data_IF_570899887206
#
_entry.id   IF_570899887206
#
_cell.length_a   1.000
_cell.length_b   1.000
_cell.length_c   1.000
_cell.angle_alpha   90.00
_cell.angle_beta   90.00
_cell.angle_gamma   90.00
#
_symmetry.space_group_name_H-M   'P 1'
#
loop_
_entity.id
_entity.type
_entity.pdbx_description
1 polymer ?
#
# COMPACT_ATOMS: atom_id res chain seq x y z
N UNK A 1 10.63 -3.93 25.88
CA UNK A 1 11.63 -3.72 25.22
C UNK A 1 12.62 -3.37 26.32
N UNK A 2 13.92 -4.65 25.32
CA UNK A 2 15.15 -4.42 26.12
C UNK A 2 15.85 -2.99 25.82
N UNK A 3 15.74 -2.18 26.25
CA UNK A 3 17.03 -0.83 26.20
C UNK A 3 18.25 -1.01 26.03
N UNK A 4 18.62 -2.16 26.24
CA UNK A 4 20.37 -2.67 25.79
C UNK A 4 20.47 -2.86 24.13
N UNK A 5 19.73 -4.13 24.05
CA UNK A 5 19.74 -4.57 22.75
C UNK A 5 18.77 -3.84 21.30
N UNK A 6 17.72 -2.85 22.37
CA UNK A 6 17.05 -2.41 21.49
C UNK A 6 15.71 -3.02 20.87
N UNK A 7 16.03 -4.53 21.02
CA UNK A 7 14.43 -5.44 20.34
C UNK A 7 13.63 -5.18 21.39
N UNK A 8 12.51 -5.97 20.98
CA UNK A 8 11.33 -5.90 21.44
C UNK A 8 10.55 -6.63 21.65
N UNK A 9 8.97 -7.18 22.26
CA UNK A 9 8.47 -8.01 22.38
C UNK A 9 6.98 -7.74 22.10
N UNK A 10 5.93 -8.40 21.80
CA UNK A 10 4.73 -8.07 22.17
C UNK A 10 3.74 -9.01 22.82
N UNK A 11 3.18 -8.38 23.51
CA UNK A 11 2.19 -9.20 24.70
C UNK A 11 0.94 -8.71 24.61
N UNK A 12 -0.26 -9.08 24.85
CA UNK A 12 -1.81 -8.62 25.28
C UNK A 12 -1.48 -8.06 27.03
N UNK A 13 -2.22 -7.25 26.95
CA UNK A 13 -2.75 -6.54 28.48
C UNK A 13 -4.23 -7.15 28.59
N UNK A 14 -5.02 -6.34 27.90
CA UNK A 14 -6.53 -7.07 28.01
C UNK A 14 -6.20 -7.79 25.96
N UNK A 15 -6.82 -9.11 26.11
CA UNK A 15 -6.44 -9.41 24.50
C UNK A 15 -8.75 -9.21 24.17
N UNK A 16 -8.75 -10.17 23.47
CA UNK A 16 -10.34 -10.17 23.02
C UNK A 16 -11.64 -9.79 24.20
N UNK A 17 -11.65 -9.01 23.80
CA UNK A 17 -13.15 -8.49 25.54
C UNK A 17 -13.53 -9.71 25.79
N UNK A 18 -14.26 -10.49 24.66
CA UNK A 18 -14.92 -11.75 24.55
C UNK A 18 -14.16 -13.34 24.60
N UNK A 19 -13.07 -13.40 25.01
CA UNK A 19 -11.78 -14.22 25.18
C UNK A 19 -10.60 -14.25 26.42
N UNK A 20 -11.11 -14.17 27.71
CA UNK A 20 -10.20 -14.07 28.63
C UNK A 20 -9.00 -14.58 28.69
N UNK A 21 -8.63 -15.75 27.42
CA UNK A 21 -7.30 -16.73 27.37
C UNK A 21 -6.53 -15.65 26.74
N UNK A 22 -6.52 -15.13 26.32
CA UNK A 22 -5.37 -14.22 25.57
C UNK A 22 -4.97 -13.05 26.43
N UNK A 23 -5.35 -12.73 27.48
CA UNK A 23 -5.44 -11.65 28.56
C UNK A 23 -3.70 -12.05 29.16
N UNK A 24 -2.78 -11.03 29.16
CA UNK A 24 -1.45 -11.24 29.36
C UNK A 24 -0.42 -11.90 29.17
N UNK A 25 -0.62 -12.60 27.42
CA UNK A 25 -0.42 -13.57 26.77
C UNK A 25 0.96 -13.06 26.17
N UNK A 26 1.76 -13.63 25.76
CA UNK A 26 3.21 -13.37 25.32
C UNK A 26 2.52 -14.09 23.07
N UNK A 27 3.27 -12.94 22.42
CA UNK A 27 2.62 -13.34 20.97
C UNK A 27 3.97 -12.69 20.34
N UNK A 28 5.21 -12.51 21.11
CA UNK A 28 6.60 -12.37 20.70
C UNK A 28 7.29 -12.81 21.32
N UNK A 29 7.99 -13.37 21.85
CA UNK A 29 9.41 -14.24 22.46
C UNK A 29 9.55 -13.22 23.70
N UNK A 30 9.68 -13.28 24.77
CA UNK A 30 9.61 -12.30 25.21
C UNK A 30 10.90 -11.79 26.73
N UNK A 31 11.94 -13.67 26.79
CA UNK A 31 12.92 -13.52 27.72
C UNK A 31 14.03 -12.18 27.34
N UNK A 32 14.97 -11.51 28.03
CA UNK A 32 15.84 -10.45 27.51
C UNK A 32 16.90 -11.26 27.04
N UNK A 33 17.90 -11.27 26.16
CA UNK A 33 17.31 -9.58 25.30
C UNK A 33 15.99 -10.93 24.14
N UNK A 34 15.06 -10.03 23.81
CA UNK A 34 14.40 -10.22 23.01
C UNK A 34 14.84 -11.45 21.68
N UNK A 35 14.27 -12.26 20.87
CA UNK A 35 14.69 -13.18 19.95
C UNK A 35 13.86 -12.47 18.59
N UNK A 36 12.94 -11.73 18.53
CA UNK A 36 12.37 -10.98 17.63
C UNK A 36 13.33 -9.41 17.11
N UNK A 37 13.87 -10.01 15.77
CA UNK A 37 15.23 -8.59 15.44
C UNK A 37 15.00 -8.45 14.08
N UNK A 38 15.58 -7.03 13.69
CA UNK A 38 15.65 -6.94 12.51
C UNK A 38 17.33 -6.77 12.20
N UNK A 39 17.49 -7.37 10.54
CA UNK A 39 18.75 -7.12 10.58
C UNK A 39 19.21 -6.65 8.95
N UNK A 40 20.03 -5.16 9.24
CA UNK A 40 20.07 -4.49 8.21
C UNK A 40 21.68 -4.87 7.03
N UNK A 41 21.16 -4.72 5.81
CA UNK A 41 21.47 -5.35 4.86
C UNK A 41 22.28 -3.83 4.51
N UNK A 42 23.72 -3.85 3.86
CA UNK A 42 24.16 -2.95 3.68
C UNK A 42 25.62 -3.55 2.11
N UNK A 43 25.33 -2.91 0.92
CA UNK A 43 26.29 -3.54 -0.13
C UNK A 43 26.95 -5.32 0.47
N UNK A 44 25.43 -5.72 0.02
CA UNK A 44 26.00 -7.03 0.55
C UNK A 44 26.52 -7.84 2.09
N UNK A 45 26.09 -7.15 2.90
CA UNK A 45 27.05 -7.30 4.25
C UNK A 45 25.65 -7.47 5.19
N UNK A 46 25.06 -7.86 6.22
CA UNK A 46 24.49 -7.96 7.09
C UNK A 46 25.07 -7.82 8.39
N UNK A 47 24.00 -6.41 9.30
CA UNK A 47 24.09 -6.29 10.49
C UNK A 47 23.42 -6.70 11.67
N UNK A 48 23.29 -7.25 12.28
CA UNK A 48 22.10 -7.41 13.42
C UNK A 48 22.01 -6.22 14.37
N UNK A 49 20.99 -6.13 14.48
CA UNK A 49 20.47 -4.71 15.66
C UNK A 49 20.74 -5.53 16.97
N UNK A 50 21.24 -4.98 17.50
CA UNK A 50 21.34 -4.73 19.29
C UNK A 50 22.27 -6.17 19.26
N UNK A 51 23.57 -5.98 18.50
CA UNK A 51 24.52 -6.43 18.24
C UNK A 51 25.85 -5.88 18.86
N UNK A 52 27.36 -6.74 18.51
CA UNK A 52 28.65 -5.81 18.47
C UNK A 52 28.64 -5.38 16.80
N UNK A 53 27.44 -5.78 16.07
CA UNK A 53 27.64 -5.08 14.76
C UNK A 53 27.50 -3.39 14.29
N UNK A 54 27.18 -2.97 15.41
CA UNK A 54 27.11 -1.24 15.43
C UNK A 54 26.64 -1.06 16.94
N UNK A 55 25.81 0.06 16.64
CA UNK A 55 25.05 1.35 18.21
C UNK A 55 24.42 2.24 18.15
N UNK A 56 23.63 1.99 18.93
CA UNK A 56 22.25 2.96 19.55
C UNK A 56 22.46 4.29 19.51
N UNK A 57 22.32 5.03 18.37
CA UNK A 57 22.54 7.27 18.72
C UNK A 57 21.73 7.57 19.92
N UNK A 58 20.80 7.33 20.26
CA UNK A 58 20.13 7.58 21.43
C UNK A 58 19.29 6.32 22.05
N UNK A 59 18.67 6.75 23.54
CA UNK A 59 17.62 5.72 24.27
C UNK A 59 16.70 6.05 22.95
N UNK A 60 15.74 4.72 23.46
CA UNK A 60 14.61 5.01 22.74
C UNK A 60 13.41 5.46 23.58
N UNK A 61 13.30 6.58 22.34
CA UNK A 61 12.03 7.68 22.61
C UNK A 61 10.54 6.41 22.75
N UNK A 62 9.63 6.77 23.63
CA UNK A 62 8.40 6.30 24.29
C UNK A 62 7.67 7.46 23.86
N UNK A 63 6.40 7.65 22.82
CA UNK A 63 5.35 8.96 22.63
C UNK A 63 4.19 8.18 22.34
N UNK A 64 3.54 8.16 23.84
CA UNK A 64 2.12 7.75 23.00
C UNK A 64 2.29 6.02 23.20
N UNK A 65 1.42 5.82 22.21
CA UNK A 65 1.74 4.12 21.47
C UNK A 65 2.61 3.75 20.75
N UNK A 66 3.78 4.94 20.12
CA UNK A 66 4.71 4.73 19.49
C UNK A 66 6.20 4.92 20.15
N UNK A 67 7.01 3.81 19.82
CA UNK A 67 8.11 3.80 20.46
C UNK A 67 9.25 3.62 19.17
N UNK A 68 10.22 4.26 19.46
CA UNK A 68 11.43 5.13 18.17
C UNK A 68 12.99 4.69 18.71
N UNK A 69 14.03 4.75 18.19
CA UNK A 69 14.96 4.60 18.10
C UNK A 69 16.04 4.21 16.77
N UNK A 70 17.14 5.13 16.72
CA UNK A 70 17.66 5.10 15.56
C UNK A 70 19.22 4.19 15.65
N UNK A 71 19.72 3.23 14.91
CA UNK A 71 20.96 2.58 14.80
C UNK A 71 21.64 2.64 13.76
N UNK A 72 22.96 1.99 13.82
CA UNK A 72 24.00 2.78 12.75
C UNK A 72 24.96 1.44 13.25
N UNK A 73 25.50 0.64 11.77
CA UNK A 73 26.65 -0.28 11.45
C UNK A 73 27.73 0.05 11.29
N UNK A 74 28.13 -0.36 12.61
CA UNK A 74 30.10 0.41 12.98
C UNK A 74 30.94 0.19 11.61
N UNK A 75 30.66 -0.38 10.38
CA UNK A 75 31.10 -0.41 9.38
C UNK A 75 30.74 1.06 8.06
N UNK A 76 29.36 0.81 8.67
CA UNK A 76 28.80 1.70 7.44
C UNK A 76 28.33 3.41 8.95
N UNK A 77 28.79 3.48 9.11
CA UNK A 77 28.52 4.95 10.33
C UNK A 77 27.78 5.79 9.50
N UNK A 78 27.96 5.88 8.42
CA UNK A 78 26.53 6.81 7.53
C UNK A 78 25.26 6.15 7.03
N UNK A 79 25.25 4.86 7.11
CA UNK A 79 23.50 4.70 6.87
C UNK A 79 23.25 4.17 8.46
N UNK A 80 21.93 5.17 8.41
CA UNK A 80 21.46 4.95 9.87
C UNK A 80 20.24 3.81 9.40
N UNK A 81 19.56 3.16 10.69
CA UNK A 81 18.15 2.76 10.46
C UNK A 81 17.58 2.98 11.72
N UNK A 82 16.34 3.66 11.53
CA UNK A 82 15.53 4.60 12.38
C UNK A 82 14.30 3.20 12.52
N UNK A 83 14.34 2.72 13.98
CA UNK A 83 13.21 1.61 13.63
C UNK A 83 11.79 2.25 14.51
N UNK A 84 10.38 2.49 14.02
CA UNK A 84 9.51 2.64 14.58
C UNK A 84 8.79 1.73 14.99
N UNK A 85 7.79 1.74 16.87
CA UNK A 85 6.93 0.43 16.68
C UNK A 85 5.74 0.82 16.98
N UNK A 86 4.42 0.79 16.00
CA UNK A 86 3.48 1.74 16.96
C UNK A 86 2.46 0.74 17.00
N UNK A 87 1.51 0.93 18.27
CA UNK A 87 0.48 0.33 18.19
C UNK A 87 -0.44 1.40 17.21
N UNK A 88 -1.28 0.36 16.80
CA UNK A 88 -2.62 0.83 15.42
C UNK A 88 -3.67 0.21 15.57
N UNK A 89 -4.59 0.91 15.35
CA UNK A 89 -5.99 0.18 14.99
C UNK A 89 -6.22 -0.78 14.32
N UNK A 90 -6.67 -1.90 14.57
CA UNK A 90 -6.86 -3.14 13.61
C UNK A 90 -7.81 -2.95 12.88
N UNK A 91 -7.97 -3.23 12.19
CA UNK A 91 -9.10 -2.99 10.65
C UNK A 91 -10.22 -4.32 10.78
N UNK A 92 -9.51 -5.26 11.91
CA UNK A 92 -10.26 -6.80 11.65
C UNK A 92 -10.94 -6.67 13.02
N UNK A 93 -10.14 -5.91 13.96
CA UNK A 93 -11.50 -6.16 15.77
C UNK A 93 -11.71 -4.69 15.48
N UNK A 94 -11.35 -3.62 15.12
CA UNK A 94 -11.42 -2.28 15.30
C UNK A 94 -11.19 -1.72 16.84
N UNK A 95 -10.11 -2.43 17.40
CA UNK A 95 -9.09 -2.22 18.72
C UNK A 95 -7.67 -2.10 17.98
N UNK A 96 -6.95 -1.07 19.03
CA UNK A 96 -5.30 -0.82 19.40
C UNK A 96 -4.77 -2.31 19.59
N UNK A 97 -4.96 -2.84 19.02
CA UNK A 97 -4.13 -4.64 18.96
C UNK A 97 -3.11 -5.38 17.71
N UNK A 98 -3.03 -4.22 17.19
CA UNK A 98 -1.78 -4.61 16.05
C UNK A 98 -0.94 -3.63 16.06
N UNK A 99 0.19 -4.30 16.00
CA UNK A 99 1.66 -3.46 15.98
C UNK A 99 2.12 -3.17 14.55
N UNK A 100 2.24 -2.31 14.43
CA UNK A 100 2.87 -1.36 12.99
C UNK A 100 4.57 -1.86 13.24
N UNK A 101 5.40 -2.25 12.33
CA UNK A 101 6.51 -2.25 12.88
C UNK A 101 6.81 -1.58 11.17
N UNK A 102 7.91 -0.41 11.48
CA UNK A 102 8.81 0.40 10.17
C UNK A 102 10.19 0.23 10.36
N UNK A 103 10.87 0.02 8.86
CA UNK A 103 12.24 0.72 9.26
C UNK A 103 12.47 1.58 8.22
N UNK A 104 13.11 2.92 8.57
CA UNK A 104 13.29 4.03 8.11
C UNK A 104 14.79 3.62 7.89
N UNK A 105 15.41 3.55 6.62
CA UNK A 105 16.94 3.13 6.09
C UNK A 105 17.26 4.19 5.70
N UNK A 106 18.00 5.56 5.65
CA UNK A 106 18.59 6.67 5.64
C UNK A 106 19.98 6.45 5.02
N UNK A 107 20.38 7.12 3.79
CA UNK A 107 21.80 7.06 3.07
C UNK A 107 22.53 8.79 3.18
N UNK A 108 22.87 8.57 4.77
CA UNK A 108 23.46 10.05 5.33
C UNK A 108 24.76 10.25 4.18
N UNK A 109 25.46 9.34 3.77
CA UNK A 109 26.75 9.36 3.15
C UNK A 109 26.99 9.87 1.90
N UNK A 110 28.00 10.04 0.89
CA UNK A 110 27.87 10.72 -0.03
C UNK A 110 27.89 9.68 -1.24
N UNK A 111 28.16 8.24 -1.32
CA UNK A 111 27.99 7.49 -2.07
C UNK A 111 26.49 6.41 -2.23
N UNK A 112 26.57 6.30 -3.21
CA UNK A 112 24.95 5.10 -3.59
C UNK A 112 25.41 3.81 -2.49
N UNK A 113 24.39 3.60 -1.93
CA UNK A 113 24.31 2.34 -1.30
C UNK A 113 23.01 1.23 -1.15
N UNK A 114 23.14 -0.28 -1.42
CA UNK A 114 22.33 -1.00 -2.13
C UNK A 114 21.84 -1.49 -0.32
N UNK A 115 21.13 -1.37 0.17
CA UNK A 115 20.41 -1.65 1.00
C UNK A 115 18.66 -2.55 1.59
N UNK A 116 19.03 -3.17 2.51
CA UNK A 116 17.58 -4.00 2.54
C UNK A 116 17.67 -4.47 4.39
N UNK A 117 16.46 -4.66 4.29
CA UNK A 117 15.99 -5.05 5.80
C UNK A 117 15.38 -6.59 5.75
N UNK A 118 15.99 -7.73 6.96
CA UNK A 118 15.24 -8.73 6.97
C UNK A 118 14.76 -8.34 8.72
N UNK A 119 13.52 -8.74 8.51
CA UNK A 119 12.30 -9.27 10.41
C UNK A 119 12.60 -10.43 10.68
N UNK A 120 12.94 -10.80 11.71
CA UNK A 120 12.49 -12.11 12.16
C UNK A 120 11.67 -11.85 13.52
N UNK A 121 10.07 -12.77 13.19
CA UNK A 121 9.51 -12.87 14.44
C UNK A 121 9.38 -13.95 15.01
N UNK A 122 10.34 -13.94 16.07
CA UNK A 122 10.03 -15.53 17.12
C UNK A 122 8.83 -15.55 17.91
N UNK A 123 8.07 -16.45 17.06
CA UNK A 123 6.64 -16.17 17.59
C UNK A 123 6.19 -17.63 18.57
N UNK A 124 5.93 -16.57 19.79
CA UNK A 124 5.32 -17.69 20.99
C UNK A 124 4.13 -17.16 21.35
N UNK A 125 3.01 -18.10 21.36
CA UNK A 125 1.96 -17.64 21.89
C UNK A 125 1.53 -18.34 22.84
N UNK A 126 1.69 -17.34 24.06
CA UNK A 126 1.42 -18.10 25.77
C UNK A 126 2.56 -18.76 25.89
N UNK A 127 2.50 -19.82 26.21
CA UNK A 127 3.64 -21.12 26.58
C UNK A 127 3.91 -21.65 25.04
N UNK A 128 3.26 -21.44 24.32
CA UNK A 128 3.96 -22.44 22.43
C UNK A 128 4.93 -21.76 21.84
N UNK A 129 5.71 -22.06 22.25
CA UNK A 129 6.99 -22.09 20.63
C UNK A 129 7.03 -23.05 20.07
N UNK A 130 5.61 -23.73 19.60
CA UNK A 130 5.85 -24.25 18.24
C UNK A 130 4.17 -24.09 17.51
N UNK A 131 3.86 -22.57 17.70
CA UNK A 131 2.72 -22.21 17.35
C UNK A 131 2.24 -22.24 15.63
N UNK A 132 1.45 -23.24 14.91
CA UNK A 132 1.23 -23.43 13.09
C UNK A 132 1.02 -22.50 13.31
N UNK A 133 1.36 -22.19 11.88
CA UNK A 133 0.60 -21.16 10.98
C UNK A 133 -0.27 -21.62 9.82
N UNK A 134 -1.06 -20.68 9.45
CA UNK A 134 -1.58 -20.84 8.34
C UNK A 134 -1.94 -19.31 7.84
N UNK A 135 -2.02 -20.00 6.16
CA UNK A 135 -1.47 -18.95 5.32
C UNK A 135 -2.55 -18.65 3.96
N UNK A 136 -3.63 -17.89 4.12
CA UNK A 136 -4.45 -18.09 2.80
C UNK A 136 -4.12 -17.22 1.37
N UNK A 137 -4.65 -18.04 0.68
CA UNK A 137 -5.66 -19.24 0.66
C UNK A 137 -4.75 -20.53 0.35
N UNK A 138 -3.81 -20.69 0.86
CA UNK A 138 -2.14 -22.14 0.62
C UNK A 138 -2.61 -23.17 2.19
N UNK A 139 -3.40 -22.20 3.54
CA UNK A 139 -3.90 -23.10 4.28
C UNK A 139 -2.71 -23.17 5.44
N UNK A 140 -2.91 -24.56 6.48
CA UNK A 140 -1.77 -25.03 7.04
C UNK A 140 -0.35 -24.80 6.56
N UNK A 141 0.46 -24.40 7.69
CA UNK A 141 1.62 -24.07 7.02
C UNK A 141 2.46 -25.05 8.42
N UNK A 142 2.74 -26.33 8.56
CA UNK A 142 3.73 -27.14 9.30
C UNK A 142 4.77 -27.61 8.98
N UNK A 143 5.53 -27.31 8.01
CA UNK A 143 6.66 -27.51 7.45
C UNK A 143 7.32 -26.39 6.85
N UNK A 144 8.43 -26.20 6.47
CA UNK A 144 9.35 -25.24 6.47
C UNK A 144 8.68 -24.54 4.92
N UNK A 145 8.42 -23.77 4.88
CA UNK A 145 7.68 -22.85 3.18
C UNK A 145 8.24 -21.56 3.01
N UNK A 146 8.51 -21.43 1.82
CA UNK A 146 8.90 -19.98 1.26
C UNK A 146 7.87 -19.18 0.24
N UNK A 147 7.02 -17.82 0.31
CA UNK A 147 6.79 -17.08 -0.65
C UNK A 147 7.72 -16.38 -1.10
N UNK A 148 7.44 -15.93 -2.33
CA UNK A 148 8.54 -14.63 -3.39
C UNK A 148 7.21 -13.67 -3.12
N UNK A 149 7.75 -12.66 -4.06
CA UNK A 149 6.80 -11.65 -4.37
C UNK A 149 5.83 -11.66 -5.20
N UNK A 150 6.10 -12.63 -6.35
CA UNK A 150 5.15 -12.93 -6.72
C UNK A 150 4.09 -13.66 -6.17
N UNK A 151 3.83 -14.75 -5.61
CA UNK A 151 3.36 -15.07 -5.00
C UNK A 151 2.57 -14.83 -3.32
N UNK A 152 3.04 -13.56 -3.04
CA UNK A 152 2.96 -13.36 -1.54
C UNK A 152 1.43 -12.88 -1.35
N UNK A 153 1.47 -13.87 0.33
CA UNK A 153 0.14 -13.66 1.15
C UNK A 153 -0.28 -12.26 1.02
N UNK A 154 -1.52 -11.82 1.65
CA UNK A 154 -1.53 -10.73 1.96
C UNK A 154 -1.31 -10.56 3.39
N UNK A 155 -1.30 -11.94 3.66
CA UNK A 155 -1.11 -11.96 5.43
C UNK A 155 -0.92 -13.44 6.36
N UNK A 156 -0.73 -14.14 6.97
CA UNK A 156 -0.47 -14.93 7.83
C UNK A 156 -1.22 -15.05 9.03
N UNK A 157 -1.73 -16.02 9.75
CA UNK A 157 -2.08 -16.63 10.80
C UNK A 157 -1.30 -17.24 11.69
N UNK A 158 -0.93 -17.26 13.03
CA UNK A 158 -0.39 -18.27 14.35
C UNK A 158 -1.27 -18.35 14.99
N UNK A 159 -1.25 -19.37 15.75
CA UNK A 159 -2.09 -20.20 16.82
C UNK A 159 -1.31 -21.05 18.05
N UNK A 160 -2.04 -20.84 18.87
CA UNK A 160 -1.73 -21.57 19.89
C UNK A 160 -1.41 -23.36 19.97
N UNK A 161 -2.87 -23.01 19.42
CA UNK A 161 -3.31 -24.79 19.07
C UNK A 161 -4.41 -24.60 17.31
N UNK A 162 -4.46 -25.55 16.56
CA UNK A 162 -5.17 -25.62 15.63
C UNK A 162 -6.26 -25.93 16.14
N UNK A 163 -6.71 -27.28 17.02
CA UNK A 163 -7.89 -27.83 17.37
C UNK A 163 -9.05 -26.69 17.95
N UNK A 164 -8.25 -26.11 19.19
CA UNK A 164 -8.79 -25.45 19.75
C UNK A 164 -8.43 -23.89 20.43
N UNK A 165 -7.72 -23.37 19.33
CA UNK A 165 -7.09 -21.63 19.81
C UNK A 165 -7.41 -20.89 20.75
N UNK A 166 -6.99 -20.93 21.77
CA UNK A 166 -6.98 -19.39 22.73
C UNK A 166 -6.16 -18.49 22.47
N UNK A 167 -5.47 -18.45 22.34
CA UNK A 167 -4.56 -17.33 21.72
C UNK A 167 -4.65 -17.70 19.71
N UNK A 168 -4.69 -16.33 19.21
CA UNK A 168 -4.72 -16.17 17.96
C UNK A 168 -3.97 -14.56 17.56
N UNK A 169 -2.88 -14.93 16.31
CA UNK A 169 -2.15 -13.73 15.84
C UNK A 169 -2.20 -13.92 14.34
N UNK A 170 -1.84 -12.62 13.93
CA UNK A 170 -1.78 -12.05 12.68
C UNK A 170 -0.71 -11.55 12.28
N UNK A 171 -0.05 -11.50 11.10
CA UNK A 171 1.05 -10.66 10.29
C UNK A 171 0.30 -10.35 9.13
N UNK A 172 0.22 -8.64 8.84
CA UNK A 172 0.10 -8.73 7.32
C UNK A 172 1.40 -7.90 6.68
N UNK A 173 1.12 -8.42 5.30
CA UNK A 173 2.50 -8.85 4.52
C UNK A 173 2.47 -7.57 3.26
N UNK A 174 0.85 -7.66 2.90
CA UNK A 174 1.25 -6.75 1.86
C UNK A 174 -0.74 -6.25 1.46
N UNK A 175 -0.86 -5.70 0.71
CA UNK A 175 -2.24 -5.16 0.40
C UNK A 175 -3.21 -4.05 0.96
N UNK A 176 -1.84 -3.79 1.80
CA UNK A 176 -2.35 -2.61 2.49
C UNK A 176 -1.78 -1.02 2.51
N UNK A 177 -2.00 0.05 2.76
CA UNK A 177 -1.52 1.70 3.17
C UNK A 177 -0.42 0.98 4.23
N UNK A 178 0.54 1.59 4.24
CA UNK A 178 1.92 1.82 5.33
C UNK A 178 2.40 0.19 5.67
N UNK A 179 2.12 -0.86 4.12
CA UNK A 179 2.73 -2.21 4.75
C UNK A 179 3.54 -2.35 3.17
N UNK A 180 4.67 -2.67 3.14
CA UNK A 180 5.47 -2.86 2.16
C UNK A 180 5.98 -4.64 1.81
N UNK A 181 5.03 -4.50 0.80
CA UNK A 181 5.19 -6.18 0.61
C UNK A 181 7.12 -6.62 0.12
N UNK A 182 6.90 -7.42 0.91
CA UNK A 182 8.30 -8.29 0.73
C UNK A 182 8.76 -9.21 -0.65
N UNK A 183 10.32 -9.10 -0.46
CA UNK A 183 10.45 -9.83 -1.60
C UNK A 183 10.19 -11.06 -1.59
N UNK A 184 10.68 -11.91 0.01
CA UNK A 184 10.54 -13.30 0.36
C UNK A 184 10.38 -13.02 1.81
N UNK A 185 9.29 -14.23 2.36
CA UNK A 185 8.94 -14.27 3.90
C UNK A 185 9.25 -16.13 3.51
N UNK A 186 9.97 -16.47 4.50
CA UNK A 186 10.02 -18.00 5.39
C UNK A 186 9.82 -17.86 6.39
N UNK A 187 8.65 -19.22 6.78
CA UNK A 187 7.97 -19.82 7.86
C UNK A 187 9.32 -21.22 7.90
N UNK A 188 10.11 -20.91 9.44
CA UNK A 188 11.04 -22.25 9.40
C UNK A 188 11.22 -22.30 10.93
N UNK A 189 11.97 -23.33 11.43
CA UNK A 189 12.66 -22.98 12.79
C UNK A 189 13.56 -22.00 13.47
N UNK A 190 13.34 -21.36 14.30
CA UNK A 190 13.76 -19.76 14.47
C UNK A 190 15.28 -19.91 14.76
N UNK A 191 16.16 -21.25 15.60
CA UNK A 191 16.96 -21.59 15.54
C UNK A 191 17.77 -21.54 13.92
N UNK A 192 17.12 -22.31 13.01
CA UNK A 192 17.72 -21.93 11.46
C UNK A 192 18.01 -20.80 11.08
N UNK A 193 16.78 -19.60 11.37
CA UNK A 193 16.89 -18.30 10.68
C UNK A 193 17.56 -17.80 11.13
N UNK A 194 17.91 -17.55 12.61
CA UNK A 194 19.03 -17.14 13.47
C UNK A 194 20.44 -17.21 12.97
N UNK A 195 20.62 -18.32 12.67
CA UNK A 195 21.89 -18.85 12.51
C UNK A 195 23.02 -17.57 11.11
N UNK A 196 21.85 -17.55 10.32
CA UNK A 196 22.71 -16.22 9.49
C UNK A 196 22.18 -15.11 9.34
N UNK A 197 23.06 -14.30 9.03
CA UNK A 197 21.97 -12.91 9.22
C UNK A 197 21.55 -12.57 7.72
N UNK A 198 22.03 -12.96 6.83
CA UNK A 198 20.80 -13.15 5.91
C UNK A 198 20.57 -14.28 4.67
N UNK A 199 21.77 -15.06 4.51
CA UNK A 199 21.58 -15.78 3.32
C UNK A 199 21.28 -17.19 4.24
N UNK A 200 19.78 -17.17 4.66
CA UNK A 200 19.18 -18.03 4.61
C UNK A 200 18.66 -19.30 3.42
N UNK A 201 18.73 -20.21 3.34
CA UNK A 201 17.93 -21.16 2.27
C UNK A 201 17.14 -21.64 2.67
N UNK A 202 15.80 -21.64 2.49
CA UNK A 202 15.39 -22.57 2.79
C UNK A 202 14.79 -24.23 2.46
N UNK A 203 15.01 -24.66 3.42
CA UNK A 203 14.72 -26.45 3.24
C UNK A 203 13.15 -27.17 2.77
N UNK A 204 12.16 -26.38 1.64
CA UNK A 204 11.15 -26.42 1.42
C UNK A 204 10.93 -27.87 1.71
N UNK A 205 9.56 -28.30 2.51
CA UNK A 205 8.72 -28.96 2.89
C UNK A 205 9.51 -30.02 4.12
N UNK A 206 10.71 -29.45 4.88
CA UNK A 206 11.44 -29.94 6.25
C UNK A 206 10.55 -29.84 6.87
N UNK A 207 11.26 -30.30 8.05
CA UNK A 207 9.87 -30.21 9.71
C UNK A 207 10.50 -29.08 10.00
N UNK A 208 10.04 -28.13 11.04
CA UNK A 208 10.14 -27.20 11.83
C UNK A 208 11.02 -27.52 13.01
N UNK A 209 11.54 -28.91 12.86
CA UNK A 209 12.25 -29.58 14.26
C UNK A 209 13.85 -29.10 13.86
N UNK A 210 14.48 -28.80 15.10
CA UNK A 210 15.67 -28.75 14.68
C UNK A 210 16.62 -29.36 16.04
N UNK A 211 18.37 -29.22 15.59
CA UNK A 211 18.77 -29.99 17.14
C UNK A 211 18.29 -31.60 17.28
N UNK A 212 18.75 -32.14 18.19
CA UNK A 212 20.16 -33.35 18.55
C UNK A 212 18.07 -33.70 19.00
N UNK A 213 17.40 -33.01 19.66
CA UNK A 213 15.79 -33.59 20.04
C UNK A 213 14.93 -33.22 19.48
N UNK A 214 15.21 -32.65 17.97
CA UNK A 214 14.04 -31.79 17.37
C UNK A 214 13.12 -30.98 17.95
N UNK A 215 14.21 -30.03 18.59
CA UNK A 215 13.18 -28.55 19.21
C UNK A 215 12.70 -28.43 18.34
N UNK A 216 10.68 -28.05 18.36
CA UNK A 216 10.20 -27.19 17.39
C UNK A 216 10.16 -25.80 18.18
N UNK A 217 10.62 -25.09 17.12
CA UNK A 217 10.55 -23.29 17.76
C UNK A 217 10.22 -22.13 16.19
N UNK A 218 9.13 -21.93 16.19
CA UNK A 218 8.92 -21.37 15.00
C UNK A 218 8.59 -20.21 14.98
N UNK A 219 9.03 -19.40 13.83
CA UNK A 219 9.22 -18.35 13.61
C UNK A 219 9.10 -17.73 11.98
N UNK A 220 8.78 -16.48 11.27
CA UNK A 220 8.85 -16.31 10.49
C UNK A 220 9.58 -14.82 9.95
N UNK A 221 10.72 -15.53 9.21
CA UNK A 221 11.76 -14.32 8.40
C UNK A 221 10.80 -13.34 7.35
N UNK A 222 10.77 -12.27 7.44
CA UNK A 222 10.10 -11.32 6.69
C UNK A 222 11.49 -10.75 5.56
N UNK A 223 11.76 -10.73 4.20
CA UNK A 223 12.95 -10.25 3.68
C UNK A 223 12.34 -9.29 2.42
N UNK A 224 13.00 -7.73 3.06
CA UNK A 224 12.52 -6.59 2.07
C UNK A 224 13.20 -6.39 0.71
N UNK A 225 12.93 -5.94 -0.23
CA UNK A 225 13.58 -5.95 -1.07
C UNK A 225 14.52 -4.68 -1.05
N UNK A 226 15.54 -5.03 -2.01
CA UNK A 226 17.13 -4.21 -1.64
C UNK A 226 16.59 -3.38 -2.48
N UNK A 227 16.57 -1.85 -2.27
CA UNK A 227 16.56 -0.73 -2.75
C UNK A 227 18.29 -0.35 -2.99
N UNK A 228 18.35 0.63 -4.18
CA UNK A 228 20.00 1.49 -4.03
C UNK A 228 19.43 2.84 -3.47
N UNK A 229 19.78 3.08 -2.77
CA UNK A 229 20.01 5.03 -2.40
C UNK A 229 20.56 5.77 -2.23
N UNK A 230 20.52 6.72 -3.25
CA UNK A 230 21.76 7.49 -3.33
C UNK A 230 21.56 8.11 -2.09
N UNK A 231 22.91 9.26 -1.73
CA UNK A 231 22.71 10.17 -1.18
C UNK A 231 21.83 11.10 -0.67
N UNK A 232 21.14 10.77 0.83
CA UNK A 232 20.10 11.73 1.55
C UNK A 232 19.23 11.04 1.36
N UNK A 233 18.57 9.79 0.25
CA UNK A 233 17.68 9.09 0.10
C UNK A 233 17.08 8.64 1.65
N UNK A 234 16.18 8.13 1.38
CA UNK A 234 15.27 6.65 2.48
C UNK A 234 14.49 5.85 1.88
N UNK A 235 15.12 4.55 2.42
CA UNK A 235 14.15 3.34 1.91
C UNK A 235 13.44 3.58 3.31
N UNK A 236 12.09 2.90 2.78
CA UNK A 236 11.08 2.47 3.75
C UNK A 236 10.37 1.13 4.06
N UNK A 237 10.26 0.59 4.71
CA UNK A 237 9.79 -1.06 4.98
C UNK A 237 8.83 -0.90 6.06
N UNK A 238 7.35 -1.81 6.22
CA UNK A 238 6.39 -1.92 7.12
C UNK A 238 5.89 -2.92 7.03
N UNK A 239 5.53 -3.58 8.13
CA UNK A 239 4.56 -4.81 8.68
C UNK A 239 3.95 -4.31 9.45
N UNK A 240 3.19 -5.53 9.58
CA UNK A 240 2.30 -5.80 11.01
C UNK A 240 1.66 -6.59 11.66
N UNK A 241 2.29 -7.10 13.53
CA UNK A 241 1.66 -8.20 14.31
C UNK A 241 0.80 -7.39 14.90
N UNK A 242 -0.29 -7.99 15.32
CA UNK A 242 -0.99 -8.31 16.54
C UNK A 242 -2.32 -9.50 16.64
N UNK A 243 -3.32 -9.20 17.58
CA UNK A 243 -4.29 -10.36 17.15
C UNK A 243 -5.21 -10.07 15.88
N UNK A 244 -5.57 -11.47 16.37
CA UNK A 244 -6.28 -12.19 14.96
C UNK A 244 -7.66 -11.43 14.53
N UNK A 245 -8.11 -11.17 13.49
CA UNK A 245 -9.16 -10.86 13.33
C UNK A 245 -9.64 -11.39 11.98
N UNK A 246 -11.15 -12.56 11.95
CA UNK A 246 -11.10 -13.34 10.76
C UNK A 246 -11.98 -12.64 9.84
N UNK A 247 -12.83 -11.53 9.93
CA UNK A 247 -13.13 -10.46 8.52
C UNK A 247 -13.09 -9.07 8.98
N UNK A 248 -12.70 -8.38 7.97
CA UNK A 248 -12.55 -6.90 7.94
C UNK A 248 -13.71 -6.19 8.80
N UNK A 249 -13.92 -5.77 9.59
CA UNK A 249 -15.24 -5.11 10.16
C UNK A 249 -15.55 -3.58 9.63
N UNK A 250 -14.79 -3.11 8.92
CA UNK A 250 -14.94 -1.88 8.25
C UNK A 250 -14.18 -1.61 7.33
N UNK A 251 -14.68 -1.38 5.84
CA UNK A 251 -13.92 -0.70 5.02
C UNK A 251 -14.84 0.79 4.12
N UNK A 252 -14.06 1.52 4.50
CA UNK A 252 -14.24 3.16 4.48
C UNK A 252 -13.90 3.54 2.94
N UNK A 253 -14.13 4.57 2.59
CA UNK A 253 -13.64 5.06 1.17
C UNK A 253 -13.66 4.76 0.20
N UNK A 254 -14.82 3.61 0.23
CA UNK A 254 -14.92 2.77 -1.32
C UNK A 254 -15.75 3.49 -1.79
N UNK A 255 -15.55 4.31 -3.34
CA UNK A 255 -17.42 5.36 -4.23
C UNK A 255 -17.21 4.35 -4.75
N UNK A 256 -18.97 4.15 -5.33
CA UNK A 256 -19.19 3.81 -6.54
C UNK A 256 -19.97 4.71 -6.83
N UNK A 257 -19.93 5.28 -8.10
CA UNK A 257 -20.81 5.94 -9.24
C UNK A 257 -21.61 5.68 -10.84
N UNK A 258 -22.66 5.61 -10.29
CA UNK A 258 -23.31 5.04 -11.73
C UNK A 258 -23.83 6.25 -12.58
N UNK A 259 -23.16 6.35 -13.84
CA UNK A 259 -23.30 7.35 -14.61
C UNK A 259 -24.39 6.99 -16.07
N UNK A 260 -25.34 7.27 -16.18
CA UNK A 260 -26.42 6.77 -17.17
C UNK A 260 -27.17 7.98 -17.61
N UNK A 261 -27.22 8.01 -19.15
CA UNK A 261 -28.26 9.22 -19.79
C UNK A 261 -29.37 9.74 -18.29
N UNK A 262 -29.92 10.74 -17.98
CA UNK A 262 -31.28 10.62 -17.43
C UNK A 262 -32.49 10.39 -18.63
N UNK A 263 -32.36 11.22 -19.59
CA UNK A 263 -33.05 11.04 -21.17
C UNK A 263 -32.72 10.37 -22.16
N UNK A 264 -33.02 8.88 -22.32
CA UNK A 264 -32.69 8.55 -23.40
C UNK A 264 -33.84 8.57 -24.63
N UNK A 265 -32.94 9.10 -25.83
CA UNK A 265 -33.20 9.97 -27.47
C UNK A 265 -33.25 8.21 -28.30
N UNK A 266 -32.45 7.04 -27.88
CA UNK A 266 -31.82 6.07 -28.80
C UNK A 266 -31.05 5.24 -28.24
N UNK A 267 -30.75 4.18 -28.64
CA UNK A 267 -29.58 3.13 -28.43
C UNK A 267 -28.72 2.57 -29.44
N UNK A 268 -27.33 2.73 -28.87
CA UNK A 268 -27.31 1.94 -27.33
C UNK A 268 -27.26 3.26 -26.28
N UNK A 269 -27.89 2.42 -24.98
CA UNK A 269 -27.90 3.20 -23.98
C UNK A 269 -26.04 3.26 -23.56
N UNK A 270 -25.23 4.13 -22.83
CA UNK A 270 -24.31 3.80 -22.38
C UNK A 270 -24.54 4.15 -21.04
N UNK A 271 -23.95 3.03 -20.10
CA UNK A 271 -24.45 2.87 -18.43
C UNK A 271 -22.56 2.82 -18.45
N UNK A 272 -22.20 3.96 -16.95
CA UNK A 272 -20.58 3.85 -17.05
C UNK A 272 -20.72 3.51 -15.47
N UNK A 273 -20.19 2.15 -14.65
CA UNK A 273 -19.74 2.57 -13.35
C UNK A 273 -18.20 2.88 -13.06
N UNK A 274 -18.23 3.87 -12.28
CA UNK A 274 -16.70 4.73 -11.25
C UNK A 274 -16.64 3.50 -10.18
N UNK A 275 -15.42 3.12 -10.12
CA UNK A 275 -14.85 2.62 -8.40
C UNK A 275 -13.68 3.25 -8.22
N UNK A 276 -14.15 4.51 -6.92
CA UNK A 276 -12.80 4.87 -6.45
C UNK A 276 -12.54 4.26 -5.46
N UNK A 277 -11.18 3.75 -5.43
CA UNK A 277 -10.84 3.06 -3.87
C UNK A 277 -10.21 4.34 -2.89
N UNK A 278 -10.77 5.17 -2.06
CA UNK A 278 -9.87 5.61 -1.41
C UNK A 278 -9.98 5.16 0.18
N UNK A 279 -10.12 3.85 0.22
CA UNK A 279 -9.47 2.92 1.41
C UNK A 279 -7.88 2.47 1.46
N UNK A 280 -7.77 2.07 2.69
CA UNK A 280 -6.11 1.89 3.08
C UNK A 280 -5.68 0.67 2.09
N UNK A 281 -6.69 -0.22 2.03
CA UNK A 281 -6.34 -1.42 1.11
C UNK A 281 -7.04 -1.70 -0.26
N UNK A 282 -6.45 -2.28 -0.71
CA UNK A 282 -5.86 -2.97 -2.67
C UNK A 282 -7.03 -4.19 -2.26
N UNK A 283 -8.03 -3.71 -3.68
CA UNK A 283 -9.12 -4.23 -3.84
C UNK A 283 -8.48 -5.57 -4.75
N UNK A 284 -9.07 -6.53 -4.46
CA UNK A 284 -8.89 -7.84 -5.56
C UNK A 284 -9.89 -8.67 -6.09
N UNK A 285 -9.92 -9.22 -7.76
CA UNK A 285 -10.63 -10.20 -7.74
C UNK A 285 -12.27 -9.38 -7.92
N UNK A 286 -12.41 -7.86 -8.08
CA UNK A 286 -13.35 -6.97 -8.66
C UNK A 286 -14.11 -7.78 -9.51
N UNK A 287 -15.42 -7.85 -9.61
CA UNK A 287 -16.49 -8.39 -10.18
C UNK A 287 -17.29 -7.07 -10.48
N UNK A 288 -18.11 -6.68 -11.18
CA UNK A 288 -18.86 -5.98 -11.43
C UNK A 288 -20.20 -6.27 -12.28
N UNK A 289 -21.24 -6.47 -11.66
CA UNK A 289 -22.27 -6.80 -12.89
C UNK A 289 -23.65 -5.68 -12.76
N UNK A 290 -24.09 -5.49 -13.90
CA UNK A 290 -24.84 -4.72 -14.72
C UNK A 290 -26.18 -6.07 -14.57
N UNK A 291 -27.37 -4.81 -13.93
CA UNK A 291 -28.90 -5.82 -13.76
C UNK A 291 -29.34 -5.07 -14.46
N UNK A 292 -30.53 -5.19 -15.41
CA UNK A 292 -31.06 -4.57 -15.81
C UNK A 292 -32.38 -5.22 -16.28
N UNK A 293 -33.67 -5.38 -16.06
CA UNK A 293 -34.58 -5.93 -16.99
C UNK A 293 -34.69 -6.57 -18.60
N UNK A 294 -33.78 -8.20 -18.16
CA UNK A 294 -33.54 -8.62 -19.44
C UNK A 294 -34.99 -9.22 -19.95
N UNK A 295 -36.45 -9.20 -20.15
CA UNK A 295 -36.49 -9.08 -21.32
C UNK A 295 -36.94 -7.68 -21.91
N UNK A 296 -36.50 -6.74 -21.72
CA UNK A 296 -36.95 -5.37 -22.10
C UNK A 296 -35.05 -5.21 -22.67
N UNK A 297 -34.29 -5.47 -22.11
CA UNK A 297 -32.42 -4.98 -22.43
C UNK A 297 -31.75 -5.93 -22.72
N UNK A 298 -30.69 -6.04 -23.29
CA UNK A 298 -29.85 -6.68 -23.14
C UNK A 298 -28.36 -5.96 -23.30
N UNK A 299 -27.15 -6.54 -22.57
CA UNK A 299 -26.15 -6.14 -22.51
C UNK A 299 -24.78 -7.16 -23.31
N UNK A 300 -23.97 -6.84 -23.77
CA UNK A 300 -23.15 -7.87 -24.62
C UNK A 300 -22.62 -8.64 -23.57
N UNK A 301 -22.04 -8.48 -22.45
CA UNK A 301 -21.83 -8.84 -21.53
C UNK A 301 -22.17 -8.29 -20.13
N UNK A 302 -23.10 -9.01 -19.41
CA UNK A 302 -23.31 -8.24 -18.18
C UNK A 302 -22.41 -8.03 -16.73
N UNK A 303 -21.13 -9.22 -16.89
CA UNK A 303 -20.05 -9.03 -15.96
C UNK A 303 -18.62 -8.46 -16.43
N UNK A 304 -18.25 -7.71 -15.69
CA UNK A 304 -16.83 -7.44 -16.17
C UNK A 304 -15.91 -7.43 -14.75
N UNK A 305 -14.25 -7.89 -14.90
CA UNK A 305 -13.87 -8.35 -13.98
C UNK A 305 -12.84 -7.15 -14.01
N UNK A 306 -11.77 -6.81 -13.01
CA UNK A 306 -10.52 -6.47 -12.56
C UNK A 306 -10.00 -7.17 -11.23
N UNK A 307 -8.46 -7.55 -11.85
CA UNK A 307 -7.67 -8.64 -10.88
C UNK A 307 -7.43 -7.52 -9.83
N UNK A 308 -6.70 -6.23 -9.93
CA UNK A 308 -6.39 -5.82 -8.92
C UNK A 308 -6.84 -4.07 -8.67
N UNK A 309 -6.91 -3.29 -8.05
CA UNK A 309 -7.48 -1.81 -7.71
C UNK A 309 -6.70 -1.27 -6.52
N UNK A 310 -5.51 -0.92 -6.46
CA UNK A 310 -4.72 -0.22 -5.54
C UNK A 310 -5.84 0.87 -5.06
N UNK A 311 -5.25 0.85 -3.68
CA UNK A 311 -5.53 2.28 -2.84
C UNK A 311 -5.35 3.34 -3.22
N UNK A 312 -5.91 4.43 -3.12
CA UNK A 312 -6.21 5.62 -3.86
C UNK A 312 -6.25 5.83 -5.10
N UNK A 313 -6.68 4.18 -5.79
CA UNK A 313 -6.97 4.09 -7.30
C UNK A 313 -8.12 4.53 -7.93
N UNK A 314 -8.67 4.44 -9.13
CA UNK A 314 -9.66 4.64 -9.64
C UNK A 314 -10.12 3.39 -11.30
N UNK A 315 -10.99 3.19 -11.41
CA UNK A 315 -11.39 2.74 -12.32
C UNK A 315 -13.00 3.19 -12.58
N UNK A 316 -12.89 2.44 -14.28
CA UNK A 316 -14.43 2.40 -14.73
C UNK A 316 -14.81 1.08 -15.36
N UNK A 317 -16.07 1.12 -15.60
CA UNK A 317 -16.69 -0.08 -16.00
C UNK A 317 -17.50 0.90 -17.14
N UNK A 318 -17.65 0.06 -18.01
CA UNK A 318 -18.54 0.54 -19.40
C UNK A 318 -19.69 -0.98 -20.04
N UNK A 319 -20.61 -0.16 -20.33
CA UNK A 319 -21.81 -1.37 -20.78
C UNK A 319 -22.81 -0.31 -21.63
N UNK A 320 -23.09 -0.67 -22.97
CA UNK A 320 -23.51 -0.73 -23.97
C UNK A 320 -25.08 -1.65 -23.70
N UNK A 321 -26.14 -1.20 -23.50
CA UNK A 321 -27.34 -1.40 -23.31
C UNK A 321 -28.32 -1.13 -25.01
N UNK A 322 -29.00 -2.36 -24.97
CA UNK A 322 -29.47 -2.63 -26.35
C UNK A 322 -31.42 -3.22 -25.86
N UNK A 323 -32.16 -2.58 -27.13
CA UNK A 323 -33.52 -3.29 -26.26
C UNK A 323 -33.75 -4.20 -26.93
N UNK A 324 -34.47 -5.75 -25.94
CA UNK A 324 -35.06 -6.75 -26.74
C UNK A 324 -35.98 -6.90 -27.80
N UNK A 325 -36.77 -5.46 -27.99
CA UNK A 325 -37.65 -5.76 -29.06
C UNK A 325 -38.23 -4.27 -28.55
N UNK A 326 -39.42 -3.57 -29.00
CA UNK A 326 -39.75 -2.67 -28.64
C UNK A 326 -40.01 -2.13 -27.08
N UNK A 327 -39.52 -0.73 -26.87
CA UNK A 327 -39.30 -0.44 -25.60
C UNK A 327 -40.34 0.46 -25.34
N UNK A 328 -41.17 1.04 -25.14
CA UNK A 328 -41.81 1.59 -24.40
C UNK A 328 -41.36 3.11 -23.79
N UNK A 329 -41.82 4.38 -23.95
CA UNK A 329 -41.40 5.20 -22.91
C UNK A 329 -41.91 5.05 -21.54
N UNK A 330 -40.93 5.79 -20.92
CA UNK A 330 -41.14 4.76 -19.44
C UNK A 330 -40.17 5.18 -18.73
N UNK A 331 -40.28 5.15 -17.27
CA UNK A 331 -39.23 4.97 -16.30
C UNK A 331 -38.57 3.74 -16.03
N UNK A 332 -37.13 3.57 -16.23
CA UNK A 332 -36.26 2.62 -16.08
C UNK A 332 -35.24 2.46 -15.13
N UNK A 333 -34.57 1.31 -14.38
CA UNK A 333 -33.94 1.38 -12.99
C UNK A 333 -32.78 0.62 -14.10
N UNK A 334 -30.99 0.99 -13.91
CA UNK A 334 -30.22 0.04 -13.70
C UNK A 334 -29.66 0.18 -12.46
N UNK A 335 -29.21 -1.27 -12.52
CA UNK A 335 -28.71 -1.48 -11.09
C UNK A 335 -27.01 -2.16 -11.34
N UNK A 336 -26.16 -1.91 -10.78
CA UNK A 336 -24.93 -2.45 -10.83
C UNK A 336 -24.54 -3.35 -8.99
N UNK A 337 -24.17 -4.52 -9.36
CA UNK A 337 -23.87 -4.99 -7.95
C UNK A 337 -22.27 -5.58 -8.32
N UNK A 338 -21.25 -4.81 -7.22
CA UNK A 338 -19.67 -4.92 -6.80
C UNK A 338 -19.40 -6.28 -6.31
N UNK A 339 -18.69 -6.88 -5.95
CA UNK A 339 -18.02 -7.66 -5.60
C UNK A 339 -16.29 -7.49 -5.27
N UNK A 340 -15.51 -7.74 -4.52
CA UNK A 340 -14.30 -7.65 -4.24
C UNK A 340 -13.33 -8.12 -3.12
N UNK A 341 -12.12 -8.64 -3.27
CA UNK A 341 -11.46 -9.62 -1.96
C UNK A 341 -10.59 -8.32 -1.66
N UNK A 342 -10.60 -7.73 -0.36
CA UNK A 342 -10.18 -6.93 0.73
C UNK A 342 -9.07 -7.77 1.25
N UNK A 343 -7.81 -7.48 1.37
CA UNK A 343 -6.83 -8.46 2.26
C UNK A 343 -7.52 -10.41 1.98
N UNK A 344 -8.31 -10.79 2.85
CA UNK A 344 -9.03 -12.00 3.16
C UNK A 344 -10.52 -12.10 3.17
N UNK A 345 -10.92 -10.58 3.19
CA UNK A 345 -12.34 -10.46 3.35
C UNK A 345 -13.40 -10.13 1.87
N UNK A 346 -14.29 -10.69 1.53
CA UNK A 346 -14.95 -10.06 0.55
C UNK A 346 -15.84 -9.54 0.53
N UNK A 347 -16.20 -8.13 -0.10
CA UNK A 347 -16.89 -6.98 0.25
C UNK A 347 -17.70 -6.66 -1.22
N UNK A 348 -19.05 -6.02 -0.75
CA UNK A 348 -20.09 -6.16 -1.79
C UNK A 348 -20.87 -4.86 -1.83
N UNK A 349 -21.42 -4.72 -2.69
CA UNK A 349 -21.95 -3.36 -3.07
C UNK A 349 -23.01 -3.31 -3.74
N UNK A 350 -23.88 -2.28 -3.79
CA UNK A 350 -24.84 -2.19 -5.14
C UNK A 350 -25.16 -0.48 -5.32
N UNK A 351 -25.26 -0.05 -6.37
CA UNK A 351 -25.54 0.86 -6.77
C UNK A 351 -27.08 1.26 -7.68
N UNK A 352 -27.72 1.84 -8.06
CA UNK A 352 -28.86 2.39 -8.93
C UNK A 352 -28.92 3.50 -9.68
N UNK A 353 -29.61 3.92 -10.47
CA UNK A 353 -29.14 4.63 -11.11
C UNK A 353 -30.95 4.61 -12.04
N UNK A 354 -32.26 5.58 -11.97
CA UNK A 354 -33.42 5.93 -12.71
C UNK A 354 -33.02 6.56 -14.30
N UNK A 355 -33.48 6.03 -15.25
CA UNK A 355 -33.22 7.13 -16.68
C UNK A 355 -34.55 6.72 -17.41
N UNK A 356 -35.17 7.87 -17.94
CA UNK A 356 -36.81 8.03 -18.86
C UNK A 356 -36.26 7.92 -20.57
N UNK A 357 -37.06 6.92 -20.54
CA UNK A 357 -36.52 6.48 -22.80
C UNK A 357 -37.91 7.17 -22.83
N UNK A 358 -37.71 8.47 -23.83
CA UNK A 358 -38.35 8.82 -24.96
C UNK A 358 -37.87 8.79 -25.85
N UNK A 359 -38.11 8.25 -27.09
CA UNK A 359 -38.08 7.53 -28.45
C UNK A 359 -38.55 8.70 -29.28
N UNK A 360 -39.57 9.40 -28.90
CA UNK A 360 -40.22 10.00 -30.28
C UNK A 360 -40.75 9.44 -31.08
N UNK A 361 -42.31 9.95 -31.50
CA UNK A 361 -42.73 9.24 -32.56
C UNK A 361 -41.69 9.49 -33.63
N UNK A 362 -41.19 7.99 -34.37
CA UNK A 362 -40.37 8.96 -35.47
C UNK A 362 -41.49 8.71 -36.89
N UNK A 363 -41.90 10.03 -36.84
CA UNK A 363 -42.47 10.10 -38.32
C UNK A 363 -41.78 9.92 -39.52
N UNK A 364 -42.70 8.72 -40.26
CA UNK A 364 -41.77 7.86 -41.00
C UNK A 364 -41.43 9.08 -42.49
N UNK A 365 -40.36 8.95 -42.73
CA UNK A 365 -39.26 9.65 -43.82
C UNK A 365 -40.36 9.47 -44.96
N UNK A 366 -40.97 9.90 -45.87
CA UNK A 366 -41.95 10.33 -46.66
C UNK A 366 -40.39 9.44 -47.98
N UNK A 367 -40.80 8.48 -48.60
CA UNK A 367 -39.86 8.06 -49.66
C UNK A 367 -39.25 9.11 -50.53
N UNK A 368 -38.05 9.52 -50.12
CA UNK A 368 -37.46 10.66 -51.39
C UNK A 368 -36.48 9.60 -52.40
N UNK A 369 -36.88 10.43 -53.83
CA UNK A 369 -35.98 9.53 -54.46
C UNK A 369 -34.49 9.78 -54.89
N UNK A 370 -33.87 8.96 -54.63
CA UNK A 370 -32.14 8.26 -54.64
C UNK A 370 -31.50 9.68 -55.69
N UNK A 371 -30.92 9.90 -54.95
CA UNK A 371 -29.99 11.16 -55.85
C UNK A 371 -28.68 10.92 -55.24
N UNK A 372 -27.67 10.43 -56.11
CA UNK A 372 -26.31 10.13 -55.97
C UNK A 372 -25.86 11.18 -55.43
N UNK A 373 -24.83 10.85 -54.18
CA UNK A 373 -24.17 12.01 -53.53
C UNK A 373 -22.47 11.44 -53.74
N UNK A 374 -21.45 12.28 -54.08
CA UNK A 374 -20.68 12.07 -54.66
C UNK A 374 -19.71 11.91 -53.02
N UNK A 375 -18.72 10.73 -53.06
CA UNK A 375 -17.16 10.66 -51.94
C UNK A 375 -16.81 11.80 -51.64
N UNK A 376 -17.09 13.56 -50.90
CA UNK A 376 -15.96 14.28 -50.65
C UNK A 376 -15.30 13.69 -49.09
N UNK A 377 -13.82 13.21 -49.21
CA UNK A 377 -12.88 12.78 -47.68
C UNK A 377 -12.95 14.45 -47.35
N UNK A 378 -13.54 14.55 -45.93
CA UNK A 378 -12.98 15.44 -45.73
C UNK A 378 -11.92 14.81 -43.61
N UNK A 379 -10.22 16.00 -44.07
CA UNK A 379 -9.88 15.62 -42.90
C UNK A 379 -10.58 15.76 -41.52
N UNK A 380 -10.64 15.40 -40.91
CA UNK A 380 -10.88 16.24 -39.18
C UNK A 380 -9.53 15.78 -38.36
N UNK A 381 -8.87 17.20 -38.41
CA UNK A 381 -8.12 17.56 -37.60
C UNK A 381 -9.03 17.74 -35.93
N UNK A 382 -8.56 16.64 -35.11
CA UNK A 382 -8.87 17.21 -33.73
C UNK A 382 -8.09 18.31 -32.82
N UNK A 383 -8.59 19.25 -32.53
CA UNK A 383 -8.01 20.22 -31.70
C UNK A 383 -8.28 20.16 -30.22
N UNK A 384 -7.97 19.53 -29.39
CA UNK A 384 -7.80 19.27 -27.89
C UNK A 384 -8.37 20.71 -27.20
N UNK A 385 -9.27 21.64 -26.64
CA UNK A 385 -8.82 23.23 -26.05
C UNK A 385 -8.63 22.16 -24.91
N UNK A 386 -7.56 22.46 -23.94
CA UNK A 386 -7.67 22.51 -22.53
C UNK A 386 -8.28 23.76 -21.76
N UNK A 387 -9.42 23.54 -20.98
CA UNK A 387 -10.16 24.17 -20.22
C UNK A 387 -9.24 24.31 -18.83
N UNK A 388 -8.21 25.75 -18.63
CA UNK A 388 -8.06 25.53 -17.22
C UNK A 388 -8.68 26.18 -16.32
N UNK A 389 -9.61 25.20 -15.62
CA UNK A 389 -10.57 25.72 -13.88
C UNK A 389 -9.41 26.14 -13.09
N UNK A 390 -9.30 27.83 -12.66
CA UNK A 390 -8.62 28.46 -11.52
C UNK A 390 -9.67 27.92 -10.48
N UNK A 391 -9.13 27.04 -9.21
CA UNK A 391 -9.64 27.45 -8.16
C UNK A 391 -8.47 28.65 -6.77
N UNK A 392 -9.52 29.65 -6.89
CA UNK A 392 -8.74 30.23 -5.33
C UNK A 392 -9.13 29.38 -4.19
N UNK A 393 -7.61 28.88 -3.67
CA UNK A 393 -7.93 28.38 -2.43
C UNK A 393 -7.28 30.00 -1.11
N UNK A 394 -8.16 30.13 -0.60
CA UNK A 394 -7.62 31.40 0.61
C UNK A 394 -7.56 30.53 1.83
N UNK A 395 -6.52 30.64 2.41
CA UNK A 395 -5.50 29.83 3.52
C UNK A 395 -4.83 31.18 3.82
N UNK A 396 -5.13 31.78 4.97
CA UNK A 396 -4.06 32.44 6.20
C UNK A 396 -2.39 31.61 6.39
N UNK A 397 -1.72 31.62 5.10
CA UNK A 397 -0.41 30.79 5.45
C UNK A 397 0.60 31.77 5.74
N UNK A 398 1.44 32.16 6.42
CA UNK A 398 2.41 32.82 6.29
C UNK A 398 3.71 32.22 5.34
N UNK A 399 3.52 32.93 3.96
CA UNK A 399 4.50 32.54 3.29
C UNK A 399 5.92 33.51 3.12
N UNK A 400 6.90 32.68 3.39
CA UNK A 400 7.50 33.19 3.39
C UNK A 400 8.56 33.03 1.45
N UNK A 401 8.04 33.74 1.37
CA UNK A 401 7.98 33.99 -0.49
C UNK A 401 9.83 34.89 -0.59
N UNK A 402 11.07 33.50 -0.47
CA UNK A 402 11.93 34.02 -1.32
C UNK A 402 11.98 33.79 -2.87
N UNK A 403 11.08 35.20 -3.27
CA UNK A 403 10.16 35.29 -5.10
C UNK A 403 12.17 35.75 -5.38
N UNK A 404 12.96 35.08 -6.15
CA UNK A 404 13.84 35.16 -6.86
C UNK A 404 13.21 35.70 -8.10
N UNK A 405 13.09 37.45 -8.25
CA UNK A 405 12.83 37.83 -9.67
C UNK A 405 13.92 37.08 -10.25
N UNK A 406 14.28 36.51 -11.44
CA UNK A 406 14.75 36.27 -12.24
C UNK A 406 14.85 37.61 -13.27
N UNK A 407 15.60 38.43 -13.21
CA UNK A 407 15.98 39.34 -14.07
C UNK A 407 16.71 38.77 -15.47
N UNK A 408 15.96 39.08 -16.63
CA UNK A 408 16.64 38.42 -17.72
C UNK A 408 18.00 39.17 -18.08
N UNK A 409 19.15 38.53 -17.41
CA UNK A 409 20.32 38.50 -17.95
C UNK A 409 20.97 37.11 -18.30
N UNK A 410 21.58 37.10 -19.57
CA UNK A 410 22.29 35.75 -19.88
C UNK A 410 23.13 35.03 -18.65
N UNK A 411 22.41 34.18 -18.55
CA UNK A 411 23.00 32.93 -17.65
C UNK A 411 23.67 31.77 -18.35
N UNK A 412 24.85 32.47 -17.78
CA UNK A 412 25.55 31.26 -18.35
C UNK A 412 25.27 29.69 -17.86
N UNK A 413 24.54 28.80 -19.50
CA UNK A 413 23.73 27.27 -18.90
C UNK A 413 24.53 26.67 -17.97
N UNK A 414 26.05 26.65 -17.43
CA UNK A 414 26.18 25.74 -16.56
C UNK A 414 25.39 26.30 -15.21
N UNK A 415 25.66 27.82 -14.76
CA UNK A 415 24.87 28.17 -13.79
C UNK A 415 23.65 27.80 -13.73
N UNK A 416 22.69 28.16 -14.47
CA UNK A 416 21.35 27.72 -14.84
C UNK A 416 21.05 26.28 -14.28
N UNK A 417 21.50 25.31 -15.17
CA UNK A 417 21.99 23.88 -14.41
C UNK A 417 22.21 23.38 -12.86
N UNK A 418 23.58 24.31 -12.06
CA UNK A 418 23.85 24.19 -11.16
C UNK A 418 22.82 24.76 -9.95
N UNK A 419 22.31 26.12 -10.73
CA UNK A 419 21.14 26.23 -9.76
C UNK A 419 19.65 25.51 -9.53
N UNK A 420 19.47 24.70 -10.37
CA UNK A 420 18.39 23.56 -10.47
C UNK A 420 18.86 22.60 -9.83
N UNK A 421 19.79 22.17 -9.71
CA UNK A 421 20.55 20.69 -9.19
C UNK A 421 20.28 21.35 -7.39
N UNK A 422 20.88 22.30 -7.21
CA UNK A 422 20.98 22.86 -5.74
C UNK A 422 19.89 23.26 -4.97
N UNK A 423 18.76 23.32 -6.05
CA UNK A 423 16.97 23.61 -5.53
C UNK A 423 16.41 21.99 -5.55
N UNK A 424 16.93 21.06 -6.29
CA UNK A 424 16.40 19.23 -6.50
C UNK A 424 17.29 18.76 -4.79
N UNK A 425 18.74 19.27 -4.30
CA UNK A 425 18.94 18.74 -2.93
C UNK A 425 18.41 19.41 -2.12
N UNK A 426 17.98 20.69 -2.38
CA UNK A 426 17.04 21.06 -0.91
C UNK A 426 15.91 20.79 -1.22
N UNK A 427 14.99 20.47 -2.11
CA UNK A 427 13.70 19.67 -2.20
C UNK A 427 13.56 18.50 -1.48
N UNK A 428 14.82 17.57 -1.75
CA UNK A 428 14.66 16.49 -1.73
C UNK A 428 15.02 15.80 0.03
N UNK A 429 16.18 16.91 0.38
CA UNK A 429 16.08 17.23 2.10
C UNK A 429 14.72 17.32 2.48
N UNK A 430 13.93 18.20 2.08
CA UNK A 430 12.57 19.05 2.83
C UNK A 430 12.22 17.32 2.74
N UNK A 431 11.67 17.03 1.42
CA UNK A 431 11.00 15.61 1.66
C UNK A 431 11.66 14.70 2.32
N UNK A 432 12.88 14.55 2.35
CA UNK A 432 12.96 13.03 3.80
C UNK A 432 13.03 13.64 5.28
N UNK A 433 12.78 14.82 5.21
CA UNK A 433 12.37 15.75 6.61
C UNK A 433 10.95 14.96 6.98
N UNK A 434 10.11 15.64 5.73
CA UNK A 434 8.80 15.80 6.00
C UNK A 434 8.27 13.71 6.18
N UNK A 435 9.19 12.93 5.32
CA UNK A 435 8.61 11.46 5.52
C UNK A 435 8.97 10.71 6.72
N UNK A 436 10.26 11.59 7.96
CA UNK A 436 11.02 11.29 8.66
C UNK A 436 9.32 11.54 9.85
N UNK A 437 9.32 12.93 9.84
CA UNK A 437 8.44 13.56 10.58
C UNK A 437 7.00 12.77 10.40
N UNK A 438 6.60 12.53 9.22
CA UNK A 438 5.13 11.44 9.22
C UNK A 438 4.94 10.51 9.89
N UNK A 439 5.98 9.92 9.82
CA UNK A 439 5.75 8.77 10.62
C UNK A 439 6.33 8.44 11.87
N UNK A 440 7.43 9.97 12.14
CA UNK A 440 7.17 10.24 13.69
C UNK A 440 6.05 11.14 14.24
N UNK A 441 4.89 11.32 13.61
CA UNK A 441 3.96 12.30 14.18
C UNK A 441 2.68 11.18 14.51
N UNK A 442 1.88 11.73 15.62
CA UNK A 442 1.36 11.08 16.48
C UNK A 442 -0.31 11.24 16.49
N UNK A 443 -0.74 12.23 15.48
CA UNK A 443 -2.21 12.29 15.28
C UNK A 443 -2.02 12.03 14.10
N UNK A 444 -3.58 12.14 13.61
CA UNK A 444 -3.81 11.47 11.98
C UNK A 444 -3.71 12.95 11.37
N UNK A 445 -4.71 14.01 11.94
CA UNK A 445 -4.58 15.26 11.67
C UNK A 445 -3.33 16.23 11.61
N UNK A 446 -2.08 15.47 12.03
CA UNK A 446 -0.64 16.12 11.83
C UNK A 446 -0.31 15.06 10.88
N UNK A 447 -0.26 14.02 10.42
CA UNK A 447 0.23 12.97 9.47
C UNK A 447 -0.51 13.70 8.21
N UNK A 448 -1.70 13.69 8.38
CA UNK A 448 -2.92 14.63 6.98
C UNK A 448 -1.96 15.48 6.51
N UNK A 449 -1.92 16.57 7.53
CA UNK A 449 -0.71 17.79 7.24
C UNK A 449 0.27 17.87 6.36
N UNK A 450 0.66 16.66 6.76
CA UNK A 450 2.60 16.11 6.69
C UNK A 450 1.85 15.66 5.38
N UNK A 451 1.03 14.51 5.13
CA UNK A 451 1.38 13.97 3.73
C UNK A 451 0.84 14.69 2.37
N UNK A 452 0.08 16.30 2.47
CA UNK A 452 -0.63 17.42 1.88
C UNK A 452 0.82 17.67 1.11
N UNK A 453 2.09 17.82 2.34
CA UNK A 453 2.90 18.68 1.94
C UNK A 453 3.87 17.61 1.02
N UNK A 454 4.23 16.65 1.85
CA UNK A 454 4.87 15.69 0.73
C UNK A 454 4.31 15.67 -0.63
N UNK A 455 2.85 15.42 -0.99
CA UNK A 455 2.88 15.66 -2.26
C UNK A 455 2.76 16.89 -3.21
N UNK A 456 2.86 17.80 -2.38
CA UNK A 456 3.39 19.20 -3.10
C UNK A 456 4.83 18.76 -3.39
N UNK A 457 5.49 18.77 -2.22
CA UNK A 457 7.40 18.77 -2.66
C UNK A 457 7.48 17.41 -3.68
N UNK A 458 7.03 16.68 -3.96
CA UNK A 458 7.09 15.47 -4.93
C UNK A 458 6.52 16.01 -6.30
N UNK A 459 5.37 17.22 -6.30
CA UNK A 459 5.05 18.08 -7.72
C UNK A 459 6.71 18.55 -7.56
N UNK A 460 6.72 19.56 -6.93
CA UNK A 460 7.62 20.96 -7.46
C UNK A 460 9.23 19.88 -7.80
N UNK A 461 9.46 18.56 -7.14
CA UNK A 461 10.73 17.82 -7.89
C UNK A 461 10.50 17.68 -9.53
N UNK A 462 9.50 17.12 -9.55
CA UNK A 462 8.91 16.45 -10.85
C UNK A 462 9.15 18.02 -11.87
N UNK A 463 8.42 19.10 -11.54
CA UNK A 463 8.93 20.22 -12.19
C UNK A 463 10.25 20.58 -12.62
N UNK A 464 11.22 20.47 -11.30
CA UNK A 464 12.34 21.41 -11.25
C UNK A 464 13.43 20.09 -12.32
N UNK A 465 12.85 18.93 -12.33
CA UNK A 465 13.52 17.62 -13.15
C UNK A 465 13.09 18.15 -14.22
N UNK A 466 12.05 18.27 -14.76
CA UNK A 466 11.94 18.82 -16.52
C UNK A 466 12.53 20.08 -16.52
N UNK A 467 12.52 20.85 -16.12
CA UNK A 467 13.13 21.91 -16.35
C UNK A 467 14.67 21.74 -16.63
N UNK A 468 15.12 21.10 -15.45
CA UNK A 468 16.77 20.56 -15.92
C UNK A 468 16.93 19.63 -16.72
N UNK A 469 16.26 18.93 -17.42
CA UNK A 469 16.28 18.02 -19.21
C UNK A 469 16.18 19.00 -19.55
N UNK A 470 15.38 20.23 -19.73
CA UNK A 470 14.78 20.90 -20.92
C UNK A 470 16.07 22.10 -20.83
N UNK A 471 17.12 21.81 -19.66
CA UNK A 471 17.87 23.31 -20.05
C UNK A 471 19.26 22.40 -20.44
N UNK A 472 19.73 20.98 -20.07
CA UNK A 472 20.17 20.34 -20.49
C UNK A 472 20.36 19.89 -22.12
N UNK A 473 19.43 20.30 -22.66
CA UNK A 473 18.65 19.77 -23.94
C UNK A 473 19.12 20.84 -24.67
N UNK A 474 18.80 22.15 -23.87
CA UNK A 474 19.56 23.11 -24.67
C UNK A 474 20.66 23.61 -25.06
N UNK A 475 21.76 22.72 -23.92
CA UNK A 475 23.05 23.07 -23.95
C UNK A 475 23.55 21.93 -24.69
N UNK A 476 23.51 21.11 -25.19
CA UNK A 476 23.74 19.57 -26.31
C UNK A 476 23.35 20.31 -27.85
N UNK A 477 23.00 20.99 -28.04
CA UNK A 477 22.75 22.04 -29.26
C UNK A 477 23.64 23.07 -29.48
#
# INVERSE_FOLDING_TARGET
>A
MDNTSGRFYVKTLIGDPDNPNDDKKILLFDKIPPTSYPTLFVDNEGFEVGTEDGYFENNPTISKNKLTWAWRPGKYNKIKLIQIVEIVTNIFTLRDDIVRITFLVVNEDLKEHDVNVRFIFDTVLGESEKAPFFVPPYGKIDKETVFYENNMPNLWYSFDSLDKPKIKTMGILSGMEDVTTPSMVVFANWRKLSKTKWDYTPEVGSSFSEGLFGAKDTAVAVYFKKIRLKPQEIAIYSTMYGLFGDTIKKIENVFLSLSIPETVKSFPITASLTIENKSSINLKDIKVKLIVDTNLFYASNYTLTLSNLPYEDSTSFSWDIFPVGQVQDGEYIARVSFEALALSTNVYGEISKKFTIKLGTQEQPKPESLQEIGLKQTNISTNYQLTTTNFVFITNTVMITNIITLTNEYEDWASGVKKINTLLEMLNEELNNLIITYHLATSDEEKKRIRERIELIKTQIEVEKSKLKAQVQKGAK
#
